data_IF_627714828105
#
_entry.id   IF_627714828105
#
_cell.length_a   1.000
_cell.length_b   1.000
_cell.length_c   1.000
_cell.angle_alpha   90.00
_cell.angle_beta   90.00
_cell.angle_gamma   90.00
#
_symmetry.space_group_name_H-M   'P 1'
#
loop_
_entity.id
_entity.type
_entity.pdbx_description
1 polymer ?
#
# COMPACT_ATOMS: atom_id res chain seq x y z
N UNK A 1 17.22 16.16 12.94
CA UNK A 1 18.54 15.70 12.16
C UNK A 1 17.73 14.87 10.99
N UNK A 2 18.55 15.01 9.90
CA UNK A 2 17.72 14.22 8.83
C UNK A 2 19.24 13.29 8.72
N UNK A 3 18.15 11.87 8.00
CA UNK A 3 19.54 10.48 8.32
C UNK A 3 20.15 10.92 6.95
N UNK A 4 21.43 10.82 6.70
CA UNK A 4 22.14 10.65 5.61
C UNK A 4 21.57 9.40 4.28
N UNK A 5 21.05 9.45 3.09
CA UNK A 5 20.36 8.76 1.96
C UNK A 5 21.11 7.92 1.62
N UNK A 6 20.63 6.72 1.42
CA UNK A 6 21.60 5.72 1.28
C UNK A 6 20.89 4.90 0.17
N UNK A 7 22.16 4.73 -0.90
CA UNK A 7 21.77 4.73 -2.58
C UNK A 7 21.23 3.43 -2.40
N UNK A 8 21.59 2.31 -1.53
CA UNK A 8 20.90 1.33 -2.08
C UNK A 8 19.60 0.08 -1.43
N UNK A 9 19.07 1.27 -0.23
CA UNK A 9 17.87 1.68 0.16
C UNK A 9 16.61 1.87 -0.46
N UNK A 10 15.74 0.86 -0.66
CA UNK A 10 14.72 0.58 -1.17
C UNK A 10 13.54 1.03 -0.33
N UNK A 11 12.27 1.59 -0.53
CA UNK A 11 11.19 1.46 0.04
C UNK A 11 10.27 0.83 -1.39
N UNK A 12 9.74 -0.49 -1.37
CA UNK A 12 8.96 -1.16 -2.40
C UNK A 12 7.44 -1.57 -2.15
N UNK A 13 6.32 -0.93 -2.42
CA UNK A 13 5.35 -0.84 -2.24
C UNK A 13 4.58 -2.14 -2.96
N UNK A 14 3.89 -3.14 -2.60
CA UNK A 14 3.72 -4.38 -3.51
C UNK A 14 2.08 -4.20 -3.61
N UNK A 15 1.96 -3.51 -4.96
CA UNK A 15 -0.15 -3.49 -5.04
C UNK A 15 -0.68 -4.36 -5.21
N UNK A 16 -1.73 -4.75 -4.82
CA UNK A 16 -2.98 -5.81 -4.95
C UNK A 16 -2.68 -6.43 -6.90
N UNK A 17 -2.62 -5.21 -7.48
CA UNK A 17 -2.32 -5.50 -9.32
C UNK A 17 -1.08 -6.42 -9.41
N UNK A 18 -0.11 -6.34 -8.68
CA UNK A 18 0.88 -6.75 -8.96
C UNK A 18 0.63 -8.32 -8.23
N UNK A 19 -0.22 -8.62 -7.68
CA UNK A 19 -0.62 -10.08 -6.78
C UNK A 19 -1.05 -10.42 -7.79
N UNK A 20 -2.12 -10.17 -8.98
CA UNK A 20 -2.63 -10.90 -9.68
C UNK A 20 -2.25 -11.69 -10.85
N UNK A 21 -2.59 -12.72 -11.42
CA UNK A 21 -2.63 -13.65 -12.65
C UNK A 21 -2.49 -12.68 -13.85
N UNK A 22 -1.82 -12.60 -14.83
CA UNK A 22 -2.19 -11.35 -15.91
C UNK A 22 -3.81 -11.71 -16.34
N UNK A 23 -4.61 -11.01 -16.42
CA UNK A 23 -5.87 -11.03 -17.64
C UNK A 23 -7.17 -10.98 -16.46
N UNK A 24 -6.94 -10.88 -14.80
CA UNK A 24 -8.05 -11.06 -13.75
C UNK A 24 -8.29 -9.74 -13.42
N UNK A 25 -9.39 -9.67 -13.41
CA UNK A 25 -10.01 -8.03 -12.89
C UNK A 25 -9.85 -8.00 -11.24
N UNK A 26 -9.34 -6.74 -11.00
CA UNK A 26 -9.15 -5.84 -9.63
C UNK A 26 -9.50 -6.70 -8.48
N UNK A 27 -8.65 -6.01 -7.44
CA UNK A 27 -8.14 -6.92 -6.21
C UNK A 27 -7.11 -7.47 -5.85
N UNK A 28 -6.68 -7.89 -4.66
CA UNK A 28 -6.05 -8.71 -3.77
C UNK A 28 -6.69 -10.14 -3.75
N UNK A 29 -6.24 -10.91 -4.53
CA UNK A 29 -6.44 -12.61 -4.52
C UNK A 29 -7.56 -12.89 -3.02
N UNK A 30 -8.51 -12.85 -3.38
CA UNK A 30 -9.51 -13.20 -2.04
C UNK A 30 -9.60 -14.81 -1.93
N UNK A 31 -8.81 -15.87 -2.35
CA UNK A 31 -8.72 -16.88 -1.46
C UNK A 31 -7.30 -17.02 -1.14
N UNK A 32 -7.27 -17.40 -0.05
CA UNK A 32 -5.29 -17.63 0.37
C UNK A 32 -5.00 -18.50 -0.62
N UNK A 33 -5.04 -19.50 -0.97
CA UNK A 33 -4.51 -20.16 -2.26
C UNK A 33 -3.72 -19.22 -3.38
N UNK A 34 -4.54 -18.25 -3.90
CA UNK A 34 -4.07 -17.57 -5.02
C UNK A 34 -3.25 -16.26 -4.14
N UNK A 35 -3.77 -15.70 -2.93
CA UNK A 35 -2.55 -15.15 -2.45
C UNK A 35 -1.15 -15.74 -2.44
N UNK A 36 -1.26 -16.92 -1.81
CA UNK A 36 0.25 -17.35 -1.77
C UNK A 36 0.88 -17.52 -2.92
N UNK A 37 0.31 -17.78 -3.95
CA UNK A 37 0.45 -18.13 -5.38
C UNK A 37 0.69 -16.59 -5.96
N UNK A 38 0.19 -15.72 -5.71
CA UNK A 38 0.65 -14.43 -5.95
C UNK A 38 2.01 -13.83 -5.45
N UNK A 39 2.22 -14.20 -4.34
CA UNK A 39 3.38 -13.89 -3.73
C UNK A 39 4.74 -14.83 -4.26
N UNK A 40 4.19 -15.80 -4.43
CA UNK A 40 5.30 -16.66 -5.29
C UNK A 40 6.24 -16.35 -6.76
N UNK A 41 5.09 -15.49 -6.97
CA UNK A 41 5.28 -15.11 -8.65
C UNK A 41 6.02 -13.67 -8.28
N UNK A 42 5.63 -12.87 -7.10
CA UNK A 42 5.90 -11.47 -7.40
C UNK A 42 7.50 -11.25 -6.81
N UNK A 43 7.37 -12.12 -5.12
CA UNK A 43 8.29 -12.26 -4.65
C UNK A 43 10.29 -12.55 -4.98
N UNK A 44 10.30 -13.58 -5.97
CA UNK A 44 11.17 -13.96 -6.31
C UNK A 44 12.69 -12.40 -7.05
N UNK A 45 12.07 -11.68 -7.52
CA UNK A 45 13.16 -10.45 -8.04
C UNK A 45 13.21 -9.43 -6.44
N UNK A 46 12.83 -9.41 -5.74
CA UNK A 46 12.97 -9.34 -4.28
C UNK A 46 13.90 -9.52 -3.23
N UNK A 47 13.92 -11.20 -3.47
CA UNK A 47 15.14 -11.97 -3.41
C UNK A 47 16.09 -11.57 -4.16
N UNK A 48 16.20 -11.07 -5.70
CA UNK A 48 17.40 -11.48 -6.28
C UNK A 48 18.27 -9.84 -6.02
N UNK A 49 17.02 -8.80 -5.62
CA UNK A 49 18.07 -7.47 -5.66
C UNK A 49 18.49 -7.13 -4.53
N UNK A 50 17.75 -7.65 -3.03
CA UNK A 50 18.45 -8.58 -2.04
C UNK A 50 19.83 -8.94 -2.16
N UNK A 51 20.10 -10.05 -2.94
CA UNK A 51 21.08 -10.60 -2.44
C UNK A 51 22.58 -9.87 -3.98
N UNK A 52 22.01 -8.81 -4.35
CA UNK A 52 22.70 -7.65 -5.28
C UNK A 52 23.29 -6.88 -4.80
N UNK A 53 22.74 -6.85 -3.08
CA UNK A 53 23.14 -5.77 -2.34
C UNK A 53 22.15 -4.75 -1.56
N UNK A 54 21.05 -4.40 -1.90
CA UNK A 54 19.58 -3.87 -1.82
C UNK A 54 18.97 -4.03 -0.99
N UNK A 55 19.09 -2.81 0.37
CA UNK A 55 18.25 -3.20 1.29
C UNK A 55 17.18 -2.90 0.68
N UNK A 56 15.74 -3.51 1.85
CA UNK A 56 14.41 -3.16 1.08
C UNK A 56 13.05 -3.45 2.88
N UNK A 57 12.84 -1.95 2.57
CA UNK A 57 11.60 -2.50 3.34
C UNK A 57 10.47 -2.44 2.38
N UNK A 58 9.58 -3.40 2.44
CA UNK A 58 8.32 -3.50 2.12
C UNK A 58 6.97 -3.30 2.33
N UNK A 59 6.16 -2.08 1.60
CA UNK A 59 4.80 -2.53 1.99
C UNK A 59 3.63 -2.79 1.20
N UNK A 60 3.21 -4.24 1.80
CA UNK A 60 2.56 -4.84 1.21
C UNK A 60 1.41 -4.55 0.73
N UNK A 61 0.07 -4.60 -0.18
CA UNK A 61 -0.97 -4.54 0.05
C UNK A 61 -1.87 -5.22 1.29
N UNK A 62 -2.83 -4.94 1.66
CA UNK A 62 -3.48 -5.59 2.68
C UNK A 62 -3.78 -7.06 2.55
N UNK A 63 -3.37 -7.68 3.28
CA UNK A 63 -4.17 -9.01 3.22
C UNK A 63 -6.07 -9.36 2.84
N UNK A 64 -5.57 -10.60 2.09
CA UNK A 64 -7.34 -10.43 1.60
C UNK A 64 -8.45 -10.82 3.26
N UNK A 65 -8.16 -10.38 4.19
CA UNK A 65 -9.58 -10.09 5.31
C UNK A 65 -10.71 -8.81 4.48
N UNK A 66 -10.51 -8.35 3.68
CA UNK A 66 -11.54 -7.72 3.25
C UNK A 66 -12.16 -8.90 3.18
N UNK A 67 -12.05 -10.12 2.10
CA UNK A 67 -13.30 -10.97 1.68
C UNK A 67 -13.58 -11.86 2.60
N UNK A 68 -13.37 -12.16 3.91
CA UNK A 68 -14.00 -12.98 4.85
C UNK A 68 -14.83 -12.35 5.32
N UNK A 69 -14.66 -10.41 5.58
CA UNK A 69 -15.71 -10.17 5.94
C UNK A 69 -16.36 -9.68 4.88
N UNK A 70 -16.53 -9.16 3.57
CA UNK A 70 -17.52 -9.30 2.19
C UNK A 70 -18.31 -10.75 2.23
N UNK A 71 -17.96 -11.54 2.67
CA UNK A 71 -18.98 -12.94 2.52
C UNK A 71 -19.57 -13.07 4.07
N UNK A 72 -18.67 -12.67 5.04
CA UNK A 72 -19.81 -12.69 6.25
C UNK A 72 -21.32 -12.07 6.09
N UNK A 73 -22.01 -13.20 6.62
CA UNK A 73 -23.42 -12.82 6.67
C UNK A 73 -23.39 -11.65 7.89
N UNK A 74 -24.80 -11.28 7.31
CA UNK A 74 -25.28 -9.85 8.07
C UNK A 74 -25.61 -10.23 9.72
N UNK A 75 -25.83 -11.44 9.48
CA UNK A 75 -26.23 -12.25 11.19
C UNK A 75 -24.86 -11.99 12.00
N UNK A 76 -23.57 -12.04 11.76
CA UNK A 76 -22.41 -11.94 12.31
C UNK A 76 -22.07 -10.92 13.03
N UNK A 77 -22.75 -10.29 13.66
CA UNK A 77 -22.64 -8.38 14.34
C UNK A 77 -21.79 -8.05 15.06
N UNK A 78 -20.93 -9.35 15.65
CA UNK A 78 -19.95 -8.98 16.36
C UNK A 78 -18.81 -9.01 16.06
N UNK A 79 -18.71 -9.94 14.75
CA UNK A 79 -17.24 -9.74 13.73
C UNK A 79 -17.39 -8.29 13.31
N UNK A 80 -18.58 -7.49 12.93
CA UNK A 80 -18.53 -5.63 12.33
C UNK A 80 -18.33 -4.94 13.32
N UNK A 81 -18.42 -5.39 14.49
CA UNK A 81 -18.15 -4.25 15.65
C UNK A 81 -16.90 -3.93 15.81
N UNK A 82 -15.74 -4.48 15.32
CA UNK A 82 -14.19 -4.50 15.64
C UNK A 82 -13.90 -3.12 15.27
N UNK A 83 -13.16 -2.45 15.75
CA UNK A 83 -12.81 -0.76 15.75
C UNK A 83 -11.90 -1.26 14.07
N UNK A 84 -11.76 -0.15 13.16
CA UNK A 84 -10.88 -0.27 11.87
C UNK A 84 -9.34 -0.30 12.84
N UNK A 85 -8.90 0.09 13.57
CA UNK A 85 -7.24 0.61 13.90
C UNK A 85 -6.99 -1.24 14.26
N UNK A 86 -7.81 -1.73 14.89
CA UNK A 86 -7.68 -3.52 14.92
C UNK A 86 -8.12 -4.43 14.43
N UNK A 87 -8.51 -4.06 12.68
CA UNK A 87 -8.62 -4.74 12.00
C UNK A 87 -7.65 -4.38 10.83
N UNK A 88 -7.16 -3.26 10.82
CA UNK A 88 -5.52 -3.26 10.64
C UNK A 88 -4.40 -3.79 10.71
N UNK A 89 -4.64 -3.62 11.87
CA UNK A 89 -3.27 -4.16 12.33
C UNK A 89 -3.46 -5.62 12.71
N UNK A 90 -4.84 -6.34 12.56
CA UNK A 90 -4.82 -8.36 12.23
C UNK A 90 -4.17 -8.26 10.79
N UNK A 91 -5.13 -7.22 10.04
CA UNK A 91 -4.42 -7.43 8.42
C UNK A 91 -3.00 -7.22 8.30
N UNK A 92 -2.46 -6.51 9.01
CA UNK A 92 -0.80 -6.54 8.93
C UNK A 92 -0.30 -7.16 9.56
N UNK A 93 -0.70 -8.25 10.68
CA UNK A 93 -0.01 -9.43 10.63
C UNK A 93 0.00 -10.67 9.62
N UNK A 94 -1.55 -10.42 9.50
CA UNK A 94 -1.53 -11.62 8.54
C UNK A 94 -0.77 -11.50 7.25
N UNK A 95 -0.74 -10.30 6.45
CA UNK A 95 -0.13 -9.85 5.26
C UNK A 95 1.59 -10.27 5.71
N UNK A 96 2.12 -9.42 6.76
CA UNK A 96 3.31 -9.64 7.40
C UNK A 96 3.79 -11.32 7.37
N UNK A 97 3.00 -12.32 8.05
CA UNK A 97 3.02 -13.38 8.03
C UNK A 97 3.11 -14.27 7.24
N UNK A 98 2.38 -13.85 5.72
CA UNK A 98 1.80 -14.65 4.52
C UNK A 98 3.38 -14.66 3.91
N UNK A 99 3.52 -12.80 3.70
CA UNK A 99 5.19 -12.84 3.34
C UNK A 99 6.51 -13.10 3.58
N UNK A 100 6.39 -13.25 5.04
CA UNK A 100 7.52 -13.80 5.59
C UNK A 100 7.78 -14.80 5.70
N UNK A 101 6.43 -15.75 5.46
CA UNK A 101 6.54 -17.51 4.87
C UNK A 101 7.24 -17.80 3.54
N UNK A 102 6.47 -17.05 2.60
CA UNK A 102 6.79 -16.90 1.30
C UNK A 102 8.42 -16.74 0.91
N UNK A 103 8.70 -15.54 1.64
CA UNK A 103 10.69 -15.29 1.71
C UNK A 103 11.01 -16.32 1.87
N UNK A 104 10.60 -17.12 3.39
CA UNK A 104 11.82 -18.51 3.65
C UNK A 104 11.31 -19.02 3.02
N UNK A 105 10.46 -19.99 2.02
CA UNK A 105 10.24 -20.64 1.06
C UNK A 105 11.33 -20.19 0.13
N UNK A 106 11.30 -19.46 -0.11
CA UNK A 106 11.97 -18.78 -1.84
C UNK A 106 13.53 -18.71 -1.12
N UNK A 107 14.13 -18.25 0.00
CA UNK A 107 15.24 -18.29 0.65
C UNK A 107 15.75 -19.89 0.49
N UNK A 108 14.80 -20.62 1.08
CA UNK A 108 15.88 -22.45 1.39
C UNK A 108 15.92 -22.90 -0.09
N UNK A 109 14.71 -22.92 -1.28
CA UNK A 109 14.47 -23.23 -2.23
C UNK A 109 16.16 -22.63 -3.16
N UNK A 110 16.73 -21.33 -2.86
CA UNK A 110 17.85 -21.18 -3.29
C UNK A 110 19.21 -21.35 -2.76
N UNK A 111 18.96 -22.02 -1.53
CA UNK A 111 20.31 -22.42 -0.98
C UNK A 111 20.58 -21.54 0.66
N UNK A 112 19.85 -20.62 0.82
CA UNK A 112 20.16 -19.64 1.76
C UNK A 112 19.11 -19.21 2.93
N UNK A 113 19.20 -17.97 3.63
CA UNK A 113 17.87 -18.15 4.63
C UNK A 113 18.02 -17.00 4.31
N UNK A 114 16.62 -15.57 3.86
CA UNK A 114 16.57 -14.57 3.71
C UNK A 114 15.97 -13.90 5.10
N UNK A 115 16.85 -13.14 5.97
CA UNK A 115 16.48 -12.61 7.03
C UNK A 115 14.75 -11.43 6.89
N UNK A 116 14.03 -11.62 7.65
CA UNK A 116 12.68 -11.13 7.36
C UNK A 116 12.31 -10.44 8.83
N UNK A 117 11.83 -9.41 8.98
CA UNK A 117 11.38 -8.79 9.88
C UNK A 117 10.03 -7.71 9.50
N UNK A 118 8.75 -8.49 10.59
CA UNK A 118 7.51 -7.87 10.53
C UNK A 118 7.24 -6.81 11.24
N UNK A 119 7.28 -5.09 11.10
CA UNK A 119 7.26 -4.33 12.23
C UNK A 119 5.33 -4.16 11.82
N UNK A 120 4.62 -4.22 13.02
CA UNK A 120 3.62 -3.94 13.11
C UNK A 120 3.94 -2.07 13.35
N UNK A 121 3.04 -0.93 12.22
CA UNK A 121 3.28 0.19 12.11
C UNK A 121 1.92 1.01 12.08
N UNK A 122 2.30 2.03 12.85
CA UNK A 122 1.29 3.17 13.47
C UNK A 122 1.54 4.04 12.40
N UNK A 123 0.34 4.59 11.48
CA UNK A 123 0.31 6.01 10.88
C UNK A 123 -0.11 7.03 11.78
N UNK A 124 0.56 8.06 12.22
CA UNK A 124 -0.44 9.28 12.36
C UNK A 124 -1.20 10.15 11.54
N UNK A 125 -2.11 10.28 11.43
CA UNK A 125 -2.64 11.32 10.78
C UNK A 125 -3.67 12.44 11.84
N UNK A 126 -3.74 13.38 10.90
CA UNK A 126 -4.43 15.02 11.68
C UNK A 126 -5.81 14.32 12.56
N UNK A 127 -6.05 14.92 13.56
CA UNK A 127 -7.35 14.67 14.50
C UNK A 127 -8.47 15.50 13.29
N UNK A 128 -8.08 16.42 13.13
CA UNK A 128 -8.45 17.32 12.50
C UNK A 128 -8.51 17.31 10.50
N UNK A 129 -7.92 15.90 10.63
CA UNK A 129 -8.21 16.02 8.55
C UNK A 129 -9.42 16.14 7.98
N UNK A 130 -9.90 16.91 7.33
CA UNK A 130 -10.93 16.67 6.55
C UNK A 130 -11.85 15.88 5.98
N UNK A 131 -11.20 14.78 5.57
CA UNK A 131 -11.26 13.27 5.61
C UNK A 131 -12.54 12.50 6.19
N UNK A 132 -12.01 13.20 7.72
CA UNK A 132 -13.11 12.39 8.87
C UNK A 132 -14.83 13.21 8.97
N UNK A 133 -14.80 14.47 7.95
CA UNK A 133 -16.00 15.20 7.65
C UNK A 133 -16.60 14.20 6.24
N UNK A 134 -15.81 13.71 5.27
CA UNK A 134 -16.22 13.14 4.13
C UNK A 134 -15.71 12.35 3.46
N UNK A 135 -16.17 10.96 4.20
CA UNK A 135 -15.73 9.53 4.42
C UNK A 135 -15.80 8.73 2.82
N UNK A 136 -15.33 8.42 1.87
CA UNK A 136 -15.19 8.15 0.67
C UNK A 136 -14.93 6.63 0.02
N UNK A 137 -13.99 5.90 1.58
CA UNK A 137 -13.59 5.01 0.95
C UNK A 137 -14.79 3.56 1.58
N UNK A 138 -15.35 3.20 0.50
CA UNK A 138 -16.07 1.94 1.01
C UNK A 138 -15.50 1.02 1.19
N UNK A 139 -16.26 -0.09 2.63
CA UNK A 139 -15.66 -0.94 3.50
C UNK A 139 -16.41 -1.91 3.30
N UNK A 140 -16.29 -3.63 3.46
CA UNK A 140 -17.43 -4.39 3.77
C UNK A 140 -18.69 -5.08 2.85
N UNK A 141 -18.98 -5.42 3.22
CA UNK A 141 -20.19 -6.20 2.27
C UNK A 141 -21.10 -4.92 1.81
N UNK A 142 -21.98 -5.22 0.74
CA UNK A 142 -23.30 -4.29 0.72
C UNK A 142 -24.45 -4.71 1.55
N UNK A 143 -25.08 -3.65 2.24
CA UNK A 143 -25.94 -3.82 3.03
C UNK A 143 -27.66 -3.64 2.28
N UNK A 144 -28.57 -3.98 2.49
CA UNK A 144 -30.07 -3.37 2.18
C UNK A 144 -30.03 -1.77 3.21
N UNK A 145 -31.13 -1.28 2.66
CA UNK A 145 -31.21 0.42 3.03
C UNK A 145 -31.81 -0.06 4.59
N UNK A 146 -32.71 -0.81 4.79
CA UNK A 146 -33.12 -1.13 6.29
C UNK A 146 -31.58 -1.42 7.33
N UNK A 147 -31.22 -2.11 6.89
CA UNK A 147 -29.91 -2.87 7.75
C UNK A 147 -28.50 -1.52 7.81
N UNK A 148 -28.48 -0.94 6.62
CA UNK A 148 -27.86 0.38 6.80
C UNK A 148 -28.24 1.29 7.46
N UNK A 149 -29.62 1.84 7.28
CA UNK A 149 -30.34 2.54 8.64
C UNK A 149 -30.26 2.01 10.21
N UNK A 150 -30.29 0.87 10.14
CA UNK A 150 -30.14 -0.13 11.97
C UNK A 150 -28.28 0.23 12.39
N UNK A 151 -27.35 -0.12 11.76
CA UNK A 151 -26.05 0.53 11.53
C UNK A 151 -25.65 1.77 11.69
N UNK A 152 -26.46 2.58 11.45
CA UNK A 152 -25.57 4.11 11.21
C UNK A 152 -26.26 3.99 12.51
N UNK A 153 -27.37 4.28 12.97
CA UNK A 153 -28.17 4.13 14.28
C UNK A 153 -27.43 3.42 15.83
N UNK A 154 -27.09 2.77 15.28
CA UNK A 154 -26.63 1.49 16.37
C UNK A 154 -25.05 1.78 16.34
N UNK A 155 -24.36 2.08 15.71
CA UNK A 155 -22.67 1.91 15.62
C UNK A 155 -22.25 3.91 14.87
N UNK A 156 -23.39 4.39 14.23
CA UNK A 156 -22.75 5.49 13.70
C UNK A 156 -22.22 5.73 12.43
N UNK A 157 -22.32 4.63 11.95
CA UNK A 157 -21.47 4.39 10.76
C UNK A 157 -22.49 5.45 9.88
N UNK A 158 -21.64 5.41 8.12
CA UNK A 158 -21.74 6.46 7.45
C UNK A 158 -21.96 5.48 6.13
N UNK A 159 -22.75 5.51 5.39
CA UNK A 159 -23.36 4.81 4.13
C UNK A 159 -23.12 5.58 3.16
N UNK A 160 -22.85 4.92 2.11
CA UNK A 160 -23.13 5.82 0.70
C UNK A 160 -23.64 4.46 -0.19
N UNK A 161 -24.46 4.92 -1.77
CA UNK A 161 -24.86 4.28 -2.59
C UNK A 161 -26.19 4.67 -3.13
N UNK A 162 -26.72 4.09 -4.26
CA UNK A 162 -28.19 4.57 -4.52
C UNK A 162 -28.56 3.10 -4.88
N UNK A 163 -30.22 3.50 -5.31
CA UNK A 163 -30.66 2.16 -5.29
C UNK A 163 -31.05 1.37 -4.01
N UNK A 164 -30.74 -0.10 -3.98
CA UNK A 164 -31.40 -0.93 -2.99
C UNK A 164 -30.18 -1.24 -2.23
N UNK A 165 -28.63 -0.86 -2.23
CA UNK A 165 -27.57 -1.30 -1.45
C UNK A 165 -27.01 -0.25 -1.55
N UNK A 166 -26.43 -0.48 -0.11
CA UNK A 166 -25.14 0.70 0.60
C UNK A 166 -24.22 -0.22 0.80
N UNK A 167 -23.06 0.81 1.09
CA UNK A 167 -21.81 0.42 1.50
C UNK A 167 -21.40 1.40 2.47
N UNK A 168 -20.93 0.53 4.04
CA UNK A 168 -20.35 1.43 5.03
C UNK A 168 -19.20 2.97 4.11
N UNK A 169 -18.82 3.79 4.53
CA UNK A 169 -17.84 4.30 4.00
C UNK A 169 -17.14 4.99 4.95
N UNK A 170 -15.79 5.35 5.07
CA UNK A 170 -14.76 5.45 5.79
C UNK A 170 -13.87 6.72 5.55
N UNK A 171 -13.07 7.59 6.48
CA UNK A 171 -12.32 8.55 6.42
C UNK A 171 -11.04 7.82 5.41
N UNK A 172 -10.36 8.44 4.56
CA UNK A 172 -9.19 8.59 4.09
C UNK A 172 -7.67 9.54 4.14
N UNK A 173 -7.82 9.52 5.85
CA UNK A 173 -6.45 11.01 5.98
C UNK A 173 -5.59 10.88 5.64
N UNK A 174 -5.07 11.72 5.56
CA UNK A 174 -3.49 11.73 4.86
C UNK A 174 -2.26 11.48 5.87
N UNK A 175 -1.53 10.95 5.80
CA UNK A 175 -0.42 10.22 6.90
C UNK A 175 0.45 11.23 6.97
N UNK A 176 0.64 10.94 8.25
CA UNK A 176 1.86 12.54 8.57
C UNK A 176 3.29 12.21 9.29
N UNK A 177 3.28 10.91 10.12
CA UNK A 177 4.08 10.51 10.73
C UNK A 177 4.31 9.16 11.15
N UNK A 178 5.20 8.51 10.64
CA UNK A 178 5.16 6.97 11.11
C UNK A 178 6.09 6.98 12.47
N UNK A 179 5.50 6.45 13.81
CA UNK A 179 6.46 6.09 14.93
C UNK A 179 7.66 5.30 14.50
N UNK A 180 7.17 3.79 14.20
CA UNK A 180 8.04 2.70 14.17
C UNK A 180 9.41 3.14 13.00
N UNK A 181 9.59 4.13 12.33
CA UNK A 181 10.28 4.41 11.25
C UNK A 181 12.09 4.33 11.54
N UNK A 182 12.40 5.11 12.76
CA UNK A 182 13.46 4.21 13.54
C UNK A 182 13.58 3.12 13.64
N UNK A 183 12.86 1.85 14.03
CA UNK A 183 12.95 0.76 14.29
C UNK A 183 12.95 -0.22 13.03
N UNK A 184 11.97 0.35 12.23
CA UNK A 184 12.51 -0.12 10.67
C UNK A 184 13.47 0.32 9.96
N UNK A 185 14.51 1.67 10.15
CA UNK A 185 15.18 1.95 9.31
C UNK A 185 16.70 0.98 10.22
N UNK A 186 16.74 0.67 11.57
CA UNK A 186 17.44 -0.25 12.25
C UNK A 186 17.36 -1.63 11.79
N UNK A 187 16.24 -2.25 11.48
CA UNK A 187 16.24 -3.56 10.83
C UNK A 187 16.58 -3.68 9.12
N UNK A 188 16.34 -2.56 8.82
CA UNK A 188 17.47 -3.07 7.35
C UNK A 188 18.55 -2.91 7.40
N UNK A 189 19.23 -1.46 8.11
CA UNK A 189 20.23 -1.25 8.27
C UNK A 189 21.43 -2.53 8.76
N UNK A 190 20.17 -3.08 9.82
CA UNK A 190 21.09 -4.82 9.86
C UNK A 190 20.97 -5.40 9.21
N UNK A 191 20.82 -5.49 7.92
CA UNK A 191 20.74 -6.59 6.53
C UNK A 191 19.40 -7.24 6.61
N UNK A 192 18.32 -6.93 7.32
CA UNK A 192 17.38 -7.52 7.20
C UNK A 192 16.00 -6.94 6.16
N UNK A 193 16.03 -8.01 5.49
CA UNK A 193 14.26 -7.47 4.79
C UNK A 193 13.21 -7.31 5.57
N UNK A 194 12.84 -5.83 5.58
CA UNK A 194 11.84 -5.17 6.41
C UNK A 194 10.16 -5.45 5.91
N UNK A 195 9.48 -5.83 6.75
CA UNK A 195 8.10 -5.69 6.06
C UNK A 195 7.29 -4.81 7.17
N UNK A 196 6.75 -3.86 6.53
CA UNK A 196 5.98 -2.85 7.67
C UNK A 196 4.81 -1.85 7.03
N UNK A 197 4.14 -1.39 7.56
CA UNK A 197 3.05 -0.74 6.91
C UNK A 197 1.75 -1.51 6.08
N UNK A 198 1.53 -2.50 5.83
CA UNK A 198 0.60 -3.15 5.08
C UNK A 198 -0.59 -3.02 5.18
N UNK A 199 -0.74 -2.95 3.91
CA UNK A 199 -2.27 -2.38 3.69
C UNK A 199 -2.41 -0.55 3.86
N UNK A 200 -1.12 -0.29 4.39
CA UNK A 200 -1.28 1.31 4.77
C UNK A 200 -1.26 1.79 5.91
N UNK A 201 -1.32 0.56 6.51
CA UNK A 201 -0.51 0.62 8.49
C UNK A 201 -1.46 0.91 9.25
N UNK A 202 -1.78 1.20 10.94
CA UNK A 202 -2.57 1.18 11.82
C UNK A 202 -3.05 2.88 11.86
N UNK A 203 -3.68 3.25 11.31
CA UNK A 203 -4.20 4.87 11.24
C UNK A 203 -4.56 5.19 13.11
N UNK A 204 -3.99 6.09 13.51
CA UNK A 204 -3.82 6.56 15.11
C UNK A 204 -3.33 8.38 14.89
N UNK A 205 -4.40 8.97 15.68
CA UNK A 205 -4.12 9.97 16.05
C UNK A 205 -3.07 10.18 17.28
N UNK A 206 -3.09 10.96 17.47
CA UNK A 206 -2.13 11.81 18.32
C UNK A 206 -2.59 12.35 19.98
N UNK A 207 -2.70 11.90 21.31
CA UNK A 207 -3.11 13.08 22.68
C UNK A 207 -2.55 13.01 23.15
N UNK A 208 -3.00 13.94 24.16
CA UNK A 208 -1.68 13.97 25.43
C UNK A 208 -1.61 12.44 26.32
N UNK A 209 -2.03 11.85 26.15
CA UNK A 209 -1.75 10.70 26.69
C UNK A 209 -1.09 9.01 26.08
N UNK A 210 -1.02 9.96 24.61
CA UNK A 210 -0.02 9.30 24.10
C UNK A 210 -0.99 8.92 22.03
N UNK A 211 -0.90 7.66 22.14
CA UNK A 211 -1.79 7.35 20.48
C UNK A 211 -3.39 6.60 20.80
N UNK A 212 -4.22 7.20 19.99
CA UNK A 212 -5.69 6.44 20.12
C UNK A 212 -5.79 5.68 18.46
N UNK A 213 -6.29 4.94 18.33
CA UNK A 213 -6.91 4.38 16.96
C UNK A 213 -7.95 4.97 16.70
N UNK A 214 -8.03 5.23 14.81
CA UNK A 214 -9.52 5.77 14.67
C UNK A 214 -9.86 5.06 13.65
N UNK A 215 -11.34 5.54 13.08
CA UNK A 215 -11.85 4.73 12.52
C UNK A 215 -11.87 5.05 10.97
N UNK A 216 -10.47 4.87 10.44
CA UNK A 216 -10.06 5.58 9.07
C UNK A 216 -9.46 3.68 8.48
N UNK A 217 -8.97 4.54 7.35
CA UNK A 217 -8.48 3.59 6.22
C UNK A 217 -7.45 4.21 5.73
N UNK A 218 -5.69 3.96 4.95
CA UNK A 218 -5.23 4.97 4.77
C UNK A 218 -5.32 4.31 2.97
N UNK A 219 -4.10 5.25 2.71
CA UNK A 219 -3.57 4.57 1.16
C UNK A 219 -2.39 3.85 1.32
N UNK A 220 -1.95 2.96 0.73
CA UNK A 220 -1.18 1.92 0.75
C UNK A 220 -0.18 2.96 0.60
N UNK A 221 -0.22 3.61 -1.01
CA UNK A 221 0.79 4.55 -1.99
C UNK A 221 1.19 5.74 -1.24
N UNK A 222 0.14 6.33 -0.48
CA UNK A 222 0.52 7.62 0.15
C UNK A 222 1.70 6.76 1.35
N UNK A 223 1.40 6.09 2.45
CA UNK A 223 2.25 5.37 3.27
C UNK A 223 3.62 5.49 2.52
N UNK A 224 3.36 4.56 1.94
CA UNK A 224 4.54 3.81 1.72
C UNK A 224 5.63 4.82 1.06
N UNK A 225 5.24 6.25 0.39
CA UNK A 225 6.02 7.41 0.18
C UNK A 225 6.35 8.34 1.46
N UNK A 226 5.44 8.27 2.40
CA UNK A 226 6.12 9.00 3.92
C UNK A 226 6.99 8.03 4.33
N UNK A 227 6.89 6.63 4.47
CA UNK A 227 7.74 5.75 5.13
C UNK A 227 9.22 5.78 4.14
N UNK A 228 9.28 5.69 3.12
CA UNK A 228 10.76 6.07 2.14
C UNK A 228 11.37 7.76 2.77
N UNK A 229 10.87 8.77 2.93
CA UNK A 229 11.21 9.93 3.14
C UNK A 229 11.55 9.83 4.19
N UNK A 230 10.81 8.87 5.87
CA UNK A 230 11.03 9.05 7.41
C UNK A 230 12.30 8.25 7.22
N UNK A 231 12.27 6.66 6.51
CA UNK A 231 13.89 6.04 6.47
C UNK A 231 14.52 6.52 5.57
N UNK A 232 14.65 7.91 5.11
CA UNK A 232 15.43 8.31 3.98
C UNK A 232 16.06 7.42 3.12
N UNK A 233 14.94 6.76 2.63
CA UNK A 233 15.32 5.79 1.52
C UNK A 233 15.76 6.50 0.53
N UNK A 234 16.87 6.02 -0.84
CA UNK A 234 17.42 6.16 -1.88
C UNK A 234 16.18 6.65 -3.13
N UNK A 235 15.42 5.39 -3.43
CA UNK A 235 14.61 4.91 -4.31
C UNK A 235 13.12 5.06 -3.92
N UNK A 236 12.11 4.93 -3.73
CA UNK A 236 10.46 4.41 -3.64
C UNK A 236 10.21 3.96 -4.96
N UNK A 237 9.99 2.41 -4.90
CA UNK A 237 9.58 1.57 -5.65
C UNK A 237 7.99 0.52 -6.26
N UNK A 238 6.88 1.30 -6.70
CA UNK A 238 5.42 0.95 -6.59
C UNK A 238 5.37 0.11 -8.13
N UNK A 239 5.54 -1.52 -7.27
CA UNK A 239 5.34 -2.73 -7.69
C UNK A 239 3.59 -3.15 -8.30
N UNK A 240 3.35 -2.94 -9.46
CA UNK A 240 2.15 -3.33 -10.12
C UNK A 240 1.51 -4.22 -11.46
N UNK A 241 0.66 -4.16 -11.82
CA UNK A 241 0.39 -5.16 -12.60
C UNK A 241 0.97 -4.74 -14.44
N UNK A 242 1.22 -3.72 -14.52
CA UNK A 242 2.03 -3.06 -15.61
C UNK A 242 3.46 -2.19 -15.64
N UNK A 243 4.14 -2.55 -16.77
CA UNK A 243 5.76 -2.15 -17.07
C UNK A 243 6.04 -0.59 -16.81
N UNK A 244 5.50 -0.11 -17.72
CA UNK A 244 5.07 1.29 -17.30
C UNK A 244 3.46 1.86 -17.43
N UNK A 245 3.75 3.30 -16.87
CA UNK A 245 2.29 4.27 -16.98
C UNK A 245 2.21 4.44 -18.04
N UNK A 246 0.65 4.56 -18.47
CA UNK A 246 0.52 5.06 -19.74
C UNK A 246 -0.39 6.87 -19.79
N UNK A 247 -0.17 7.31 -20.56
CA UNK A 247 -0.58 8.35 -20.66
C UNK A 247 -1.66 8.51 -21.85
N UNK A 248 -2.92 9.21 -21.68
CA UNK A 248 -4.00 8.98 -22.82
C UNK A 248 -4.38 7.46 -22.12
N UNK A 249 -4.75 6.72 -21.22
CA UNK A 249 -5.09 5.20 -21.15
C UNK A 249 -6.38 5.43 -21.47
N UNK A 250 -6.94 4.24 -22.32
CA UNK A 250 -8.19 3.76 -23.25
C UNK A 250 -8.32 4.75 -24.11
N UNK A 251 -7.78 5.54 -25.09
CA UNK A 251 -7.61 5.85 -26.00
C UNK A 251 -6.55 4.96 -26.81
N UNK A 252 -7.09 4.99 -28.55
CA UNK A 252 -6.33 4.58 -29.26
C UNK A 252 -4.54 5.66 -28.88
N UNK A 253 -4.50 6.10 -28.49
CA UNK A 253 -3.05 7.07 -27.82
C UNK A 253 -2.16 6.72 -27.15
N UNK A 254 -3.05 5.80 -26.34
CA UNK A 254 -2.41 5.24 -25.35
C UNK A 254 -0.65 5.11 -25.40
N UNK A 255 0.11 6.03 -25.06
CA UNK A 255 1.96 5.73 -24.66
C UNK A 255 2.19 5.81 -23.41
N UNK A 256 2.97 4.60 -23.77
CA UNK A 256 4.12 4.31 -22.20
C UNK A 256 5.10 5.41 -21.87
N UNK A 257 5.07 5.96 -20.82
CA UNK A 257 6.05 7.29 -20.64
C UNK A 257 7.65 5.78 -19.67
N UNK A 258 8.36 6.66 -19.80
CA UNK A 258 9.63 6.01 -19.11
C UNK A 258 10.11 6.94 -18.25
N UNK A 259 9.88 8.67 -18.26
CA UNK A 259 10.34 9.15 -17.81
C UNK A 259 9.16 10.49 -17.56
N UNK A 260 9.38 10.77 -16.12
CA UNK A 260 8.32 12.36 -15.75
C UNK A 260 8.89 12.96 -15.11
N UNK A 261 9.39 13.94 -14.90
CA UNK A 261 10.06 15.21 -14.41
C UNK A 261 8.44 15.33 -13.25
N UNK A 262 8.81 16.17 -12.48
CA UNK A 262 8.13 16.51 -11.15
C UNK A 262 6.93 17.77 -11.75
N UNK A 263 7.52 18.57 -12.82
CA UNK A 263 6.37 19.35 -13.21
C UNK A 263 5.16 18.66 -14.33
N UNK A 264 5.86 17.97 -15.09
CA UNK A 264 4.99 16.92 -16.09
C UNK A 264 4.06 16.23 -15.37
N UNK A 265 4.62 15.50 -14.48
CA UNK A 265 3.80 14.58 -13.48
C UNK A 265 2.68 14.95 -12.72
N UNK A 266 2.59 16.36 -12.06
CA UNK A 266 1.79 16.76 -11.28
C UNK A 266 0.77 18.18 -12.65
N UNK A 267 1.15 17.85 -13.82
CA UNK A 267 0.24 18.23 -14.50
C UNK A 267 -0.65 17.51 -15.29
N UNK A 268 -0.21 16.37 -15.25
CA UNK A 268 -0.99 15.18 -16.11
C UNK A 268 -1.89 14.64 -14.62
N UNK A 269 -1.30 14.75 -13.68
CA UNK A 269 -2.42 14.46 -12.69
C UNK A 269 -3.54 15.42 -12.48
N UNK A 270 -2.74 16.69 -12.88
CA UNK A 270 -4.06 17.88 -12.70
C UNK A 270 -5.16 18.06 -13.52
N UNK A 271 -4.61 17.52 -14.80
CA UNK A 271 -5.38 16.87 -16.39
C UNK A 271 -5.67 15.62 -15.83
N UNK A 272 -5.96 14.75 -14.60
CA UNK A 272 -6.77 13.67 -14.25
C UNK A 272 -6.91 12.66 -15.48
N UNK A 273 -5.05 12.39 -16.12
CA UNK A 273 -5.05 11.48 -16.77
C UNK A 273 -4.91 9.81 -16.50
N UNK A 274 -4.93 9.89 -15.26
CA UNK A 274 -4.19 8.85 -14.64
C UNK A 274 -5.60 8.26 -13.88
N UNK A 275 -6.09 7.07 -13.79
CA UNK A 275 -7.29 6.46 -13.08
C UNK A 275 -6.93 6.66 -12.15
N UNK A 276 -8.12 7.22 -10.74
CA UNK A 276 -7.87 7.47 -9.50
C UNK A 276 -7.68 6.40 -8.68
N UNK A 277 -8.48 5.22 -9.11
CA UNK A 277 -8.17 3.92 -8.28
C UNK A 277 -7.26 3.16 -8.39
N UNK A 278 -6.12 3.81 -9.24
CA UNK A 278 -5.07 3.06 -9.42
C UNK A 278 -3.74 3.12 -9.94
N UNK A 279 -3.48 4.11 -10.77
CA UNK A 279 -2.11 5.03 -10.94
C UNK A 279 -2.13 6.08 -10.55
N UNK A 280 -3.34 7.03 -10.39
CA UNK A 280 -3.00 8.13 -9.92
C UNK A 280 -2.51 8.56 -8.28
N UNK A 281 -2.91 7.47 -7.03
CA UNK A 281 -2.33 7.64 -6.18
C UNK A 281 -1.08 7.24 -5.85
N UNK A 282 -0.42 6.22 -6.77
CA UNK A 282 1.39 5.78 -7.20
C UNK A 282 2.02 7.48 -7.89
N UNK A 283 1.35 7.79 -8.94
CA UNK A 283 1.94 9.11 -9.53
C UNK A 283 2.17 10.27 -8.55
N UNK A 284 0.95 10.37 -7.78
CA UNK A 284 1.12 11.35 -6.59
C UNK A 284 2.15 11.02 -5.19
N UNK A 285 2.19 9.96 -4.88
CA UNK A 285 3.19 9.42 -3.85
C UNK A 285 4.46 9.80 -4.25
N UNK A 286 4.54 9.31 -5.66
CA UNK A 286 5.88 9.61 -6.22
C UNK A 286 6.44 10.81 -6.40
N UNK A 287 5.41 11.60 -6.80
CA UNK A 287 5.47 12.99 -6.51
C UNK A 287 5.80 13.68 -4.86
N UNK A 288 5.36 13.08 -4.34
CA UNK A 288 5.17 13.69 -3.13
C UNK A 288 6.59 13.44 -2.82
N UNK A 289 6.93 12.16 -2.65
CA UNK A 289 8.65 11.42 -2.13
C UNK A 289 9.30 12.49 -3.10
N UNK A 290 9.35 12.37 -4.16
CA UNK A 290 10.52 13.14 -5.22
C UNK A 290 10.72 14.67 -4.48
N UNK A 291 9.46 15.06 -4.52
CA UNK A 291 9.71 16.96 -3.96
C UNK A 291 10.17 16.90 -2.78
N UNK A 292 10.21 15.74 -1.59
CA UNK A 292 10.31 15.42 -0.20
C UNK A 292 11.59 15.64 -0.53
N UNK A 293 12.73 15.48 -1.54
CA UNK A 293 13.92 15.57 -1.87
C UNK A 293 14.69 13.68 -1.94
N UNK A 294 13.54 12.97 -2.86
CA UNK A 294 13.67 11.50 -2.93
C UNK A 294 14.81 11.44 -4.49
N UNK A 295 15.62 10.77 -4.62
CA UNK A 295 15.94 10.24 -5.75
C UNK A 295 14.99 10.30 -6.92
N UNK A 296 14.73 9.13 -6.97
CA UNK A 296 13.67 8.81 -7.76
C UNK A 296 12.33 7.80 -7.06
N UNK A 297 11.32 7.97 -8.15
CA UNK A 297 10.06 6.84 -8.12
C UNK A 297 10.09 6.27 -8.99
N UNK A 298 9.86 5.05 -9.07
CA UNK A 298 9.97 4.36 -9.70
C UNK A 298 8.43 3.05 -9.97
N UNK A 299 7.86 3.06 -10.90
CA UNK A 299 6.25 2.43 -11.04
C UNK A 299 6.92 1.32 -12.47
N UNK A 300 6.45 0.08 -11.76
CA UNK A 300 6.75 -0.86 -13.15
C UNK A 300 6.33 -2.00 -12.36
N UNK A 301 6.41 -3.26 -12.96
CA UNK A 301 5.93 -4.83 -12.80
C UNK A 301 6.98 -5.65 -11.74
N UNK A 302 6.33 -6.38 -10.98
CA UNK A 302 7.65 -7.55 -10.22
C UNK A 302 8.65 -7.68 -11.07
N UNK A 303 8.11 -8.46 -12.40
CA UNK A 303 9.04 -8.96 -13.68
C UNK A 303 9.98 -8.25 -13.86
N UNK A 304 9.59 -6.90 -14.28
CA UNK A 304 10.83 -5.78 -15.10
C UNK A 304 11.61 -4.96 -13.62
N UNK A 305 11.22 -5.56 -12.43
CA UNK A 305 11.99 -4.99 -11.07
C UNK A 305 13.31 -4.52 -11.86
N UNK A 306 14.18 -5.67 -12.04
CA UNK A 306 15.73 -5.65 -11.75
C UNK A 306 15.85 -4.75 -13.07
N UNK A 307 15.58 -4.69 -14.52
CA UNK A 307 15.59 -4.02 -15.55
C UNK A 307 15.60 -2.63 -15.15
N UNK A 308 14.22 -2.48 -14.26
CA UNK A 308 13.77 -0.75 -14.26
C UNK A 308 14.77 -0.02 -12.98
N UNK A 309 15.27 -0.69 -12.01
CA UNK A 309 16.68 -0.23 -11.19
C UNK A 309 17.27 0.01 -12.14
N UNK A 310 17.91 -0.52 -13.48
CA UNK A 310 19.34 -0.35 -14.65
C UNK A 310 18.67 0.83 -14.97
N UNK A 311 17.78 1.22 -15.25
CA UNK A 311 17.03 2.58 -15.79
C UNK A 311 16.54 1.95 -17.45
N UNK A 312 16.31 0.54 -17.62
CA UNK A 312 15.59 0.20 -18.61
C UNK A 312 14.22 -0.61 -18.81
N UNK A 313 13.54 -0.15 -18.21
CA UNK A 313 12.35 -0.66 -17.94
C UNK A 313 11.49 0.21 -16.51
N UNK A 314 10.34 0.21 -16.81
CA UNK A 314 9.38 0.98 -15.75
C UNK A 314 9.09 2.52 -16.27
N UNK A 315 8.35 3.56 -15.24
CA UNK A 315 8.12 4.67 -15.55
C UNK A 315 8.79 5.53 -14.26
N UNK A 316 9.88 6.24 -14.40
CA UNK A 316 10.46 7.04 -13.34
C UNK A 316 10.10 8.71 -12.99
N UNK A 317 9.82 8.80 -11.74
CA UNK A 317 8.74 10.11 -11.43
C UNK A 317 10.90 10.58 -11.34
N UNK A 318 11.06 12.04 -11.48
CA UNK A 318 12.68 12.58 -11.41
C UNK A 318 12.32 14.12 -10.87
N UNK A 319 13.60 14.48 -10.49
CA UNK A 319 13.49 16.13 -10.19
C UNK A 319 12.93 17.04 -11.10
#
# INVERSE_FOLDING_TARGET
MRLPRDPRLLVVALGGRALQAPGRSTGCPAARAGWVRALELSLPPLVDIGAAGFRIVLVPCGAPLDDADRRAAPSRTAALSRPLDLRAAEAQGVAGYGVQQALATLGRTRGGEVPVAVVLTRVVVAADDPAFARPTRAVGPPYSVATARRLARDLGWTFAGNGASRRRVVPVPQPRRIPEAGVIRHCVDAGTLTIAAAGGGVPVVETPEGYRGVEAVLEVEATAGLLATAVAADRLVFLTGVDRVEVGHRTARAIGVEHLSLAEARALLAAREFPAASIGPKVQAAVDFVAAGGREAIITSPSALRTALDGRAGTRVVP
#
